data_IF_826862791344
#
_entry.id   IF_826862791344
#
_cell.length_a   1.000
_cell.length_b   1.000
_cell.length_c   1.000
_cell.angle_alpha   90.00
_cell.angle_beta   90.00
_cell.angle_gamma   90.00
#
_symmetry.space_group_name_H-M   'P 1'
#
loop_
_entity.id
_entity.type
_entity.pdbx_description
1 polymer ?
#
# COMPACT_ATOMS: atom_id res chain seq x y z
N UNK A 1 6.40 20.24 -7.43
CA UNK A 1 4.86 19.60 -7.01
C UNK A 1 4.68 18.32 -8.03
N UNK A 2 4.62 18.50 -9.60
CA UNK A 2 4.06 17.50 -10.11
C UNK A 2 4.93 16.22 -10.30
N UNK A 3 6.11 16.12 -10.34
CA UNK A 3 6.45 15.30 -10.60
C UNK A 3 6.33 13.79 -10.21
N UNK A 4 5.79 13.79 -8.60
CA UNK A 4 5.01 12.67 -7.85
C UNK A 4 3.47 12.46 -8.61
N UNK A 5 2.91 12.95 -9.53
CA UNK A 5 1.83 12.88 -10.12
C UNK A 5 2.39 12.63 -11.71
N UNK A 6 3.38 12.68 -11.68
CA UNK A 6 3.83 12.68 -13.30
C UNK A 6 3.31 10.69 -13.89
N UNK A 7 2.41 10.81 -14.77
CA UNK A 7 1.79 9.45 -15.63
C UNK A 7 0.70 9.20 -14.27
N UNK A 8 -0.04 10.19 -14.06
CA UNK A 8 -1.16 9.68 -12.80
C UNK A 8 -1.88 9.89 -13.91
N UNK A 9 -3.03 8.37 -14.37
CA UNK A 9 -4.19 8.04 -14.52
C UNK A 9 -5.48 8.23 -14.33
N UNK A 10 -5.87 8.42 -13.19
CA UNK A 10 -6.76 8.21 -12.08
C UNK A 10 -6.86 6.96 -11.76
N UNK A 11 -6.38 6.92 -10.02
CA UNK A 11 -6.88 5.81 -9.79
C UNK A 11 -8.03 5.62 -9.11
N UNK A 12 -8.92 4.53 -8.91
CA UNK A 12 -10.11 3.96 -8.72
C UNK A 12 -11.01 5.71 -8.60
N UNK A 13 -11.42 6.52 -9.95
CA UNK A 13 -11.87 7.31 -10.19
C UNK A 13 -11.61 8.68 -9.12
N UNK A 14 -10.33 8.27 -8.45
CA UNK A 14 -10.24 9.70 -7.76
C UNK A 14 -9.76 10.94 -8.91
N UNK A 15 -10.31 12.34 -9.06
CA UNK A 15 -9.81 13.38 -9.91
C UNK A 15 -8.14 13.63 -9.36
N UNK A 16 -7.42 14.21 -10.49
CA UNK A 16 -6.07 14.29 -10.33
C UNK A 16 -5.71 15.72 -9.31
N UNK A 17 -7.34 16.70 -9.32
CA UNK A 17 -7.19 17.82 -8.40
C UNK A 17 -7.26 17.62 -6.74
N UNK A 18 -7.71 16.35 -6.58
CA UNK A 18 -7.85 15.55 -5.88
C UNK A 18 -6.99 15.08 -4.96
N UNK A 19 -5.86 14.30 -5.53
CA UNK A 19 -4.45 13.42 -5.28
C UNK A 19 -3.75 14.87 -5.36
N UNK A 20 -3.81 15.97 -6.43
CA UNK A 20 -2.70 17.10 -6.10
C UNK A 20 -2.90 17.63 -4.66
N UNK A 21 -3.99 17.83 -3.94
CA UNK A 21 -4.33 18.54 -2.65
C UNK A 21 -3.67 17.47 -1.78
N UNK A 22 -3.74 16.41 -1.68
CA UNK A 22 -3.67 15.38 -0.77
C UNK A 22 -1.69 15.31 -0.79
N UNK A 23 -1.34 15.60 -2.07
CA UNK A 23 0.06 15.50 -2.29
C UNK A 23 0.53 17.01 -1.38
N UNK A 24 -0.03 18.03 -1.68
CA UNK A 24 0.07 19.44 -1.22
C UNK A 24 0.57 19.29 0.29
N UNK A 25 -0.91 18.77 0.87
CA UNK A 25 -0.64 18.76 2.47
C UNK A 25 0.61 17.76 2.87
N UNK A 26 0.52 16.48 2.65
CA UNK A 26 1.72 16.22 2.57
C UNK A 26 3.31 16.79 2.84
N UNK A 27 3.04 17.44 1.92
CA UNK A 27 4.45 18.36 1.44
C UNK A 27 4.36 19.49 2.28
N UNK A 28 3.70 19.85 2.76
CA UNK A 28 3.53 21.20 3.60
C UNK A 28 3.63 20.72 5.46
N UNK A 29 3.17 19.88 5.74
CA UNK A 29 2.76 19.09 6.85
C UNK A 29 3.61 17.87 7.33
N UNK A 30 4.24 17.34 6.31
CA UNK A 30 4.86 16.17 6.26
C UNK A 30 4.28 15.18 6.85
N UNK A 31 2.93 14.86 7.34
CA UNK A 31 1.81 14.21 7.39
C UNK A 31 0.53 14.08 7.42
N UNK A 32 -0.18 13.24 7.12
CA UNK A 32 -1.53 13.75 6.50
C UNK A 32 -2.27 12.54 7.34
N UNK A 33 -3.53 12.72 7.76
CA UNK A 33 -4.47 11.52 8.58
C UNK A 33 -5.30 10.49 7.71
N UNK A 34 -5.34 9.52 7.85
CA UNK A 34 -6.40 8.85 6.87
C UNK A 34 -7.78 9.54 6.99
N UNK A 35 -8.61 10.18 8.31
CA UNK A 35 -9.41 11.19 8.12
C UNK A 35 -9.46 12.29 7.15
N UNK A 36 -8.51 12.81 7.10
CA UNK A 36 -8.01 14.19 6.42
C UNK A 36 -8.18 13.36 5.07
N UNK A 37 -7.56 12.82 4.37
CA UNK A 37 -7.45 12.19 3.23
C UNK A 37 -9.12 11.89 2.64
N UNK A 38 -9.72 11.19 3.67
CA UNK A 38 -11.42 10.92 3.47
C UNK A 38 -12.25 12.24 3.06
N UNK A 39 -11.79 13.53 3.98
CA UNK A 39 -12.88 14.49 3.96
C UNK A 39 -12.14 14.91 2.57
N UNK A 40 -11.35 15.31 2.36
CA UNK A 40 -10.93 15.61 0.86
C UNK A 40 -11.41 15.00 -0.18
N UNK A 41 -11.16 13.51 -0.10
CA UNK A 41 -12.02 12.91 -1.33
C UNK A 41 -13.63 13.02 -1.25
N UNK A 42 -14.26 13.16 -0.22
CA UNK A 42 -15.88 13.44 -0.16
C UNK A 42 -16.17 14.95 -0.74
N UNK A 43 -15.35 15.71 -0.66
CA UNK A 43 -15.22 17.20 -0.94
C UNK A 43 -15.06 17.33 -2.51
N UNK A 44 -14.42 16.67 -2.85
CA UNK A 44 -14.26 15.95 -4.73
C UNK A 44 -15.38 15.10 -5.38
N UNK A 45 -16.23 14.98 -4.61
CA UNK A 45 -17.45 13.35 -4.94
C UNK A 45 -16.84 12.77 -4.87
N UNK A 46 -15.79 11.85 -4.66
CA UNK A 46 -15.57 10.58 -4.32
C UNK A 46 -16.39 9.66 -3.87
N UNK A 47 -17.32 9.19 -4.66
CA UNK A 47 -18.52 7.85 -3.80
C UNK A 47 -18.41 6.61 -4.44
N UNK A 48 -19.44 5.82 -3.77
CA UNK A 48 -19.41 4.57 -4.62
C UNK A 48 -20.84 4.72 -4.36
N UNK A 49 -21.62 3.59 -5.34
CA UNK A 49 -23.17 3.13 -5.56
C UNK A 49 -22.97 1.85 -3.93
N UNK A 50 -24.16 2.06 -3.84
CA UNK A 50 -23.99 1.25 -2.13
C UNK A 50 -23.84 -0.38 -2.60
N UNK A 51 -24.37 -0.67 -3.75
CA UNK A 51 -24.13 -2.21 -3.90
C UNK A 51 -22.09 -2.66 -4.25
N UNK A 52 -21.52 -1.50 -4.70
CA UNK A 52 -20.63 -1.31 -5.19
C UNK A 52 -19.27 -1.44 -3.88
N UNK A 53 -19.94 -0.35 -3.18
CA UNK A 53 -19.50 -0.17 -1.78
C UNK A 53 -19.67 -1.54 -0.64
N UNK A 54 -20.17 -2.35 -1.12
CA UNK A 54 -20.55 -3.84 -0.03
C UNK A 54 -20.15 -4.86 -0.60
N UNK A 55 -19.83 -4.89 -1.94
CA UNK A 55 -18.93 -5.69 -2.46
C UNK A 55 -17.33 -5.43 -2.88
N UNK A 56 -17.06 -4.25 -2.35
CA UNK A 56 -15.66 -4.16 -2.02
C UNK A 56 -14.97 -4.28 -0.96
N UNK A 57 -15.87 -4.14 -0.14
CA UNK A 57 -16.06 -4.32 1.85
C UNK A 57 -15.97 -5.83 2.20
N UNK A 58 -16.55 -6.42 1.47
CA UNK A 58 -16.60 -7.56 1.30
C UNK A 58 -15.18 -8.12 1.12
N UNK A 59 -15.36 -7.95 -0.04
CA UNK A 59 -13.75 -8.70 -0.82
C UNK A 59 -12.34 -8.07 0.41
N UNK A 60 -12.40 -6.74 1.14
CA UNK A 60 -11.67 -6.71 1.77
C UNK A 60 -11.55 -7.24 2.70
N UNK A 61 -12.54 -7.80 3.66
CA UNK A 61 -13.05 -8.28 5.15
C UNK A 61 -12.17 -10.01 4.65
N UNK A 62 -12.45 -10.27 3.36
CA UNK A 62 -12.21 -11.79 2.94
C UNK A 62 -10.52 -11.32 2.96
N UNK A 63 -9.68 -10.85 2.26
CA UNK A 63 -8.85 -10.46 2.03
C UNK A 63 -7.82 -10.58 3.25
N UNK A 64 -8.85 -10.01 4.39
CA UNK A 64 -7.89 -9.55 5.19
C UNK A 64 -7.93 -11.00 5.91
N UNK A 65 -8.75 -11.44 6.29
CA UNK A 65 -9.13 -12.93 7.08
C UNK A 65 -8.14 -14.02 5.72
N UNK A 66 -8.00 -13.89 4.94
CA UNK A 66 -7.12 -15.00 4.31
C UNK A 66 -5.60 -14.38 4.72
N UNK A 67 -5.26 -13.06 4.27
CA UNK A 67 -4.13 -13.08 4.86
C UNK A 67 -3.51 -12.75 6.46
N UNK A 68 -4.58 -13.87 6.90
CA UNK A 68 -4.50 -13.47 8.43
C UNK A 68 -4.20 -15.31 8.72
N UNK A 69 -4.60 -15.87 7.79
CA UNK A 69 -4.37 -17.60 7.77
C UNK A 69 -3.00 -17.81 7.94
N UNK A 70 -2.60 -18.74 9.20
CA UNK A 70 -1.25 -19.09 9.53
C UNK A 70 -1.09 -20.85 9.42
N UNK A 71 0.09 -21.54 9.33
CA UNK A 71 0.09 -22.87 9.37
C UNK A 71 0.51 -22.78 11.03
N UNK A 72 0.41 -24.38 11.42
CA UNK A 72 0.64 -24.70 13.08
C UNK A 72 2.49 -23.94 13.59
N UNK A 73 3.07 -23.06 12.30
CA UNK A 73 4.47 -22.92 12.41
C UNK A 73 3.84 -21.32 12.95
N UNK A 74 3.16 -21.28 12.11
CA UNK A 74 2.69 -19.58 12.30
C UNK A 74 3.32 -18.87 11.15
N UNK A 75 3.52 -19.43 9.67
CA UNK A 75 4.05 -19.31 8.76
C UNK A 75 2.68 -19.07 7.59
N UNK A 76 2.75 -17.91 6.84
CA UNK A 76 1.48 -17.50 5.92
C UNK A 76 1.88 -18.90 4.79
N UNK A 77 0.24 -18.89 4.81
CA UNK A 77 -0.10 -20.59 3.95
C UNK A 77 -0.93 -20.09 2.72
N UNK A 78 -1.57 -18.77 2.96
CA UNK A 78 -2.70 -18.55 1.36
C UNK A 78 -2.06 -17.40 1.07
N UNK A 79 -1.72 -17.14 -0.63
CA UNK A 79 -1.32 -16.41 -1.48
C UNK A 79 -2.65 -16.38 -2.75
N UNK A 80 -2.05 -15.01 -2.88
CA UNK A 80 -2.52 -14.55 -4.25
C UNK A 80 -1.94 -14.56 -5.39
N UNK A 81 -2.52 -15.05 -6.78
CA UNK A 81 -2.13 -15.13 -8.01
C UNK A 81 -3.05 -14.21 -8.73
N UNK A 82 -3.52 -13.66 -8.20
CA UNK A 82 -4.13 -12.18 -9.09
C UNK A 82 -5.70 -12.24 -8.39
N UNK A 83 -6.54 -13.12 -9.58
CA UNK A 83 -7.92 -12.93 -9.03
C UNK A 83 -8.41 -13.89 -8.38
N UNK A 84 -7.53 -15.32 -7.77
CA UNK A 84 -7.44 -16.29 -6.97
C UNK A 84 -6.55 -16.46 -6.06
N UNK A 85 -6.59 -17.25 -4.83
CA UNK A 85 -6.35 -17.15 -3.56
C UNK A 85 -5.60 -19.03 -3.61
N UNK A 86 -4.67 -19.42 -3.49
CA UNK A 86 -3.82 -20.58 -3.26
C UNK A 86 -3.19 -21.06 -2.25
N UNK A 87 -3.40 -22.14 -1.24
CA UNK A 87 -3.18 -23.04 -0.39
C UNK A 87 -2.01 -23.65 -0.68
N UNK A 88 -0.44 -23.41 0.00
CA UNK A 88 0.70 -23.75 -0.84
C UNK A 88 1.04 -25.11 -0.50
N UNK A 89 0.08 -25.47 0.75
CA UNK A 89 0.26 -26.99 1.09
C UNK A 89 -0.16 -27.89 0.21
N UNK A 90 -1.71 -27.80 -0.48
CA UNK A 90 -2.36 -28.35 -1.16
C UNK A 90 -2.51 -27.45 -2.86
N UNK A 91 -1.20 -27.17 -3.09
CA UNK A 91 -1.19 -26.32 -4.31
C UNK A 91 -0.15 -27.52 -5.26
N UNK A 92 -0.91 -27.96 -6.19
CA UNK A 92 -0.13 -28.96 -7.21
C UNK A 92 0.60 -28.51 -8.72
N UNK A 93 -0.03 -27.02 -8.53
CA UNK A 93 0.35 -26.20 -9.61
C UNK A 93 1.51 -25.36 -9.58
N UNK A 94 2.64 -25.63 -10.50
CA UNK A 94 4.02 -25.19 -10.21
C UNK A 94 4.21 -24.12 -10.95
N UNK A 95 2.99 -23.88 -11.92
CA UNK A 95 3.90 -22.37 -12.33
C UNK A 95 2.93 -21.08 -11.11
N UNK A 96 1.84 -21.34 -10.75
CA UNK A 96 0.94 -20.58 -9.90
C UNK A 96 2.34 -20.10 -8.52
N UNK A 97 2.68 -21.21 -7.93
CA UNK A 97 3.72 -21.77 -6.83
C UNK A 97 4.95 -20.67 -7.44
N UNK A 98 5.93 -20.81 -8.55
CA UNK A 98 6.58 -20.57 -8.86
C UNK A 98 6.76 -19.01 -9.34
N UNK A 99 5.15 -17.87 -9.62
CA UNK A 99 4.55 -17.15 -10.07
C UNK A 99 4.82 -16.27 -8.26
N UNK A 100 3.92 -16.75 -7.50
CA UNK A 100 3.98 -16.53 -5.78
C UNK A 100 5.55 -15.84 -5.53
N UNK A 101 6.28 -16.96 -5.85
CA UNK A 101 7.79 -16.96 -5.52
C UNK A 101 8.27 -16.03 -5.68
N UNK A 102 8.18 -15.40 -7.20
CA UNK A 102 8.48 -14.00 -7.91
C UNK A 102 8.13 -12.91 -7.17
N UNK A 103 6.92 -13.04 -7.08
CA UNK A 103 6.51 -11.67 -6.66
C UNK A 103 6.78 -11.60 -4.96
N UNK A 104 6.66 -12.64 -4.19
CA UNK A 104 7.54 -12.35 -2.87
C UNK A 104 8.84 -11.89 -2.83
N UNK A 105 9.39 -12.06 -3.78
CA UNK A 105 11.19 -11.45 -3.89
C UNK A 105 11.04 -10.09 -4.30
N UNK A 106 10.15 -10.13 -5.17
CA UNK A 106 9.23 -8.37 -5.49
C UNK A 106 9.83 -7.59 -4.06
N UNK A 107 8.14 -8.22 -3.53
CA UNK A 107 7.91 -7.20 -2.41
C UNK A 107 8.96 -6.93 -1.62
N UNK A 108 10.25 -7.95 -1.28
CA UNK A 108 11.03 -8.15 -0.16
C UNK A 108 12.04 -7.17 -0.86
N UNK A 109 12.30 -6.79 -2.15
CA UNK A 109 13.75 -5.85 -2.69
C UNK A 109 12.64 -4.32 -2.89
N UNK A 110 11.73 -4.50 -2.64
CA UNK A 110 10.73 -2.89 -2.60
C UNK A 110 10.96 -2.90 -1.13
N UNK A 111 10.76 -3.65 0.18
CA UNK A 111 10.40 -3.14 1.38
C UNK A 111 12.20 -3.12 1.65
N UNK A 112 12.97 -3.85 0.95
CA UNK A 112 14.23 -3.11 1.27
C UNK A 112 15.01 -2.09 0.83
N UNK A 113 14.42 -1.61 -0.17
CA UNK A 113 15.07 -0.14 -0.81
C UNK A 113 13.92 0.97 -0.23
N UNK A 114 13.00 0.63 0.35
CA UNK A 114 12.20 1.70 1.01
C UNK A 114 12.76 1.67 2.49
N UNK A 115 13.21 0.73 2.91
CA UNK A 115 14.03 0.64 4.69
C UNK A 115 15.32 1.32 4.60
N UNK A 116 16.31 1.30 3.26
CA UNK A 116 16.93 2.14 2.88
C UNK A 116 17.00 3.40 2.44
N UNK A 117 16.07 3.79 2.51
CA UNK A 117 15.57 5.44 2.11
C UNK A 117 15.31 5.96 2.99
N UNK A 118 14.68 5.13 4.35
CA UNK A 118 14.51 5.40 5.66
C UNK A 118 16.05 5.75 6.68
N UNK A 119 16.40 4.94 6.22
CA UNK A 119 17.49 5.10 7.03
C UNK A 119 18.56 6.27 6.52
N UNK A 120 18.52 6.14 5.31
CA UNK A 120 19.31 7.43 4.85
C UNK A 120 18.81 8.67 5.65
N UNK A 121 17.54 8.81 5.65
CA UNK A 121 17.11 10.30 6.29
C UNK A 121 16.99 10.11 7.47
N UNK A 122 16.84 9.33 8.21
CA UNK A 122 17.43 9.04 10.05
C UNK A 122 18.60 9.27 9.68
N UNK A 123 19.66 9.33 9.09
CA UNK A 123 21.06 9.90 9.18
C UNK A 123 21.38 10.93 9.07
N UNK A 124 20.38 11.87 7.92
CA UNK A 124 20.11 13.10 7.78
C UNK A 124 19.82 13.72 9.17
N UNK A 125 19.02 13.23 9.86
CA UNK A 125 18.38 14.11 10.88
C UNK A 125 19.11 13.72 11.83
N UNK A 126 20.14 12.72 12.51
CA UNK A 126 20.65 12.87 13.16
C UNK A 126 22.09 13.48 13.34
N UNK A 127 22.62 13.90 12.33
CA UNK A 127 23.29 14.78 11.46
C UNK A 127 23.06 16.07 11.86
N UNK A 128 21.87 16.31 11.55
CA UNK A 128 21.12 17.86 12.09
C UNK A 128 21.19 18.17 13.56
N UNK A 129 20.64 16.79 14.36
CA UNK A 129 20.63 17.39 15.86
C UNK A 129 21.80 17.24 16.04
N UNK A 130 22.91 16.81 15.85
CA UNK A 130 24.27 17.05 16.36
C UNK A 130 24.64 18.47 16.39
N UNK A 131 24.64 19.29 14.79
CA UNK A 131 24.98 20.25 14.82
C UNK A 131 24.35 21.74 15.82
N UNK A 132 22.87 20.91 16.00
CA UNK A 132 22.07 21.96 17.00
C UNK A 132 22.42 21.78 18.86
N UNK A 133 23.03 20.80 19.38
CA UNK A 133 24.05 20.53 20.52
C UNK A 133 25.38 21.42 20.28
N UNK A 134 25.86 22.15 19.62
CA UNK A 134 26.89 22.97 19.30
C UNK A 134 26.51 24.38 19.51
#
# INVERSE_FOLDING_TARGET
MTAYLDGYSGYSGVPEDAAAEILEKLMTHQQISSDEVAQILKRYGVCGEPEALQIAYRKKVGQRLIASLRDPYGRREVFSTGSTYVLVDCCNDRDALEHIHKKLDKDMEAVDQASCKIDNRLQVLQRFSRYRRK
#
